data_IF_808949888742
#
_entry.id   IF_808949888742
#
_cell.length_a   1.000
_cell.length_b   1.000
_cell.length_c   1.000
_cell.angle_alpha   90.00
_cell.angle_beta   90.00
_cell.angle_gamma   90.00
#
_symmetry.space_group_name_H-M   'P 1'
#
loop_
_entity.id
_entity.type
_entity.pdbx_description
1 polymer ?
#
# COMPACT_ATOMS: atom_id res chain seq x y z
N UNK A 1 -15.73 -9.35 4.19
CA UNK A 1 -14.56 -9.64 5.07
C UNK A 1 -13.50 -10.38 4.27
N UNK A 2 -12.00 -10.06 4.47
CA UNK A 2 -11.41 -10.86 3.25
C UNK A 2 -11.21 -12.40 4.23
N UNK A 3 -11.55 -13.22 3.35
CA UNK A 3 -11.19 -14.73 4.35
C UNK A 3 -9.58 -14.58 4.04
N UNK A 4 -9.65 -16.46 4.91
CA UNK A 4 -7.77 -16.66 4.99
C UNK A 4 -7.23 -16.53 3.75
N UNK A 5 -7.61 -17.02 2.35
CA UNK A 5 -7.08 -17.06 1.22
C UNK A 5 -6.63 -15.46 0.58
N UNK A 6 -7.92 -14.96 0.71
CA UNK A 6 -7.68 -13.58 0.47
C UNK A 6 -6.32 -12.65 1.19
N UNK A 7 -6.39 -13.20 1.94
CA UNK A 7 -5.40 -12.70 2.88
C UNK A 7 -3.89 -12.90 3.12
N UNK A 8 -4.13 -14.42 2.73
CA UNK A 8 -2.49 -15.03 2.11
C UNK A 8 -1.86 -14.33 1.36
N UNK A 9 -2.90 -14.32 0.02
CA UNK A 9 -2.66 -13.34 -1.74
C UNK A 9 -2.12 -12.16 -1.08
N UNK A 10 -3.20 -11.85 -0.20
CA UNK A 10 -2.43 -9.54 0.25
C UNK A 10 -1.23 -9.60 0.60
N UNK A 11 -0.97 -10.47 1.43
CA UNK A 11 0.35 -10.92 2.46
C UNK A 11 1.72 -10.82 1.56
N UNK A 12 1.19 -11.98 0.01
CA UNK A 12 2.20 -12.57 -0.78
C UNK A 12 2.94 -11.46 -2.11
N UNK A 13 1.60 -10.57 -2.20
CA UNK A 13 1.38 -9.41 -3.27
C UNK A 13 2.25 -8.24 -2.20
N UNK A 14 1.31 -7.60 -1.49
CA UNK A 14 2.93 -7.31 -0.47
C UNK A 14 4.02 -7.67 -0.15
N UNK A 15 4.59 -8.98 0.03
CA UNK A 15 6.49 -9.27 -0.08
C UNK A 15 6.37 -8.89 -1.53
N UNK A 16 5.86 -9.47 -2.04
CA UNK A 16 6.52 -9.34 -4.23
C UNK A 16 6.67 -7.85 -4.38
N UNK A 17 5.90 -6.54 -3.76
CA UNK A 17 5.92 -5.23 -3.69
C UNK A 17 7.38 -4.81 -3.06
N UNK A 18 7.55 -5.04 -1.85
CA UNK A 18 8.85 -5.46 -0.90
C UNK A 18 9.57 -5.59 -1.78
N UNK A 19 10.12 -6.97 -2.50
CA UNK A 19 11.12 -7.69 -2.86
C UNK A 19 11.29 -6.83 -4.07
N UNK A 20 10.53 -6.30 -4.67
CA UNK A 20 10.68 -5.16 -5.70
C UNK A 20 11.55 -4.05 -5.42
N UNK A 21 10.68 -3.58 -4.65
CA UNK A 21 11.61 -2.26 -3.83
C UNK A 21 13.18 -2.22 -3.20
N UNK A 22 13.03 -3.28 -2.52
CA UNK A 22 14.52 -3.94 -2.18
C UNK A 22 15.18 -4.00 -2.99
N UNK A 23 15.39 -4.77 -4.23
CA UNK A 23 16.38 -4.76 -5.30
C UNK A 23 16.53 -3.32 -6.40
N UNK A 24 15.62 -2.10 -6.20
CA UNK A 24 15.32 -1.11 -6.78
C UNK A 24 16.81 -0.12 -6.16
N UNK A 25 16.16 -0.39 -4.72
CA UNK A 25 16.95 1.08 -3.78
C UNK A 25 18.43 0.33 -3.15
N UNK A 26 19.21 -0.76 -4.20
CA UNK A 26 20.29 -1.20 -3.42
C UNK A 26 20.70 -0.89 -2.04
N UNK A 27 19.41 -0.93 -0.91
CA UNK A 27 19.68 -1.07 0.38
C UNK A 27 19.83 -2.63 0.56
N UNK A 28 20.96 -2.83 1.15
CA UNK A 28 20.78 -4.65 1.17
C UNK A 28 20.07 -5.23 2.25
N UNK A 29 19.34 -6.30 2.19
CA UNK A 29 18.61 -6.79 3.27
C UNK A 29 18.82 -6.76 4.59
N UNK A 30 20.10 -6.31 4.80
CA UNK A 30 20.62 -6.02 6.37
C UNK A 30 19.86 -4.91 6.61
N UNK A 31 19.12 -4.05 6.13
CA UNK A 31 19.19 -2.58 6.73
C UNK A 31 17.41 -2.34 6.91
N UNK A 32 16.69 -2.98 6.30
CA UNK A 32 15.45 -2.66 6.47
C UNK A 32 14.79 -4.43 6.51
N UNK A 33 13.92 -4.40 6.73
CA UNK A 33 13.14 -5.53 6.96
C UNK A 33 11.34 -5.60 6.78
N UNK A 34 10.74 -6.42 5.75
CA UNK A 34 9.23 -6.35 6.13
C UNK A 34 8.92 -6.62 7.70
N UNK A 35 8.02 -6.33 8.18
CA UNK A 35 7.47 -6.69 9.29
C UNK A 35 6.30 -7.22 9.16
N UNK A 36 6.03 -8.77 9.23
CA UNK A 36 4.91 -9.50 8.68
C UNK A 36 3.58 -9.36 9.80
N UNK A 37 3.86 -8.65 10.96
CA UNK A 37 3.05 -8.63 12.00
C UNK A 37 2.11 -6.87 11.85
N UNK A 38 2.91 -6.10 11.22
CA UNK A 38 2.50 -5.18 10.58
C UNK A 38 2.19 -4.66 9.31
N UNK A 39 1.94 -5.95 8.21
CA UNK A 39 1.59 -6.08 7.18
C UNK A 39 0.15 -6.54 7.77
N UNK A 40 0.12 -7.87 8.58
CA UNK A 40 -1.28 -8.91 9.42
C UNK A 40 -2.13 -7.32 9.77
N UNK A 41 -1.52 -6.30 10.18
CA UNK A 41 -2.36 -4.97 10.69
C UNK A 41 -2.85 -4.16 9.81
N UNK A 42 -2.21 -3.87 8.92
CA UNK A 42 -2.34 -3.33 7.66
C UNK A 42 -3.58 -3.61 6.46
N UNK A 43 -3.42 -5.21 6.40
CA UNK A 43 -4.53 -5.33 6.01
C UNK A 43 -5.62 -5.96 6.61
N UNK A 44 -6.01 -5.97 8.27
CA UNK A 44 -6.91 -6.20 8.94
C UNK A 44 -7.74 -4.58 9.37
N UNK A 45 -6.66 -3.77 9.47
CA UNK A 45 -7.78 -2.53 9.33
C UNK A 45 -8.08 -1.76 8.15
N UNK A 46 -7.67 -2.12 6.46
CA UNK A 46 -8.22 -2.32 5.31
C UNK A 46 -8.90 -2.90 5.47
N UNK A 47 -9.60 -4.46 6.08
CA UNK A 47 -10.49 -4.92 5.61
C UNK A 47 -11.87 -4.74 6.56
N UNK A 48 -11.76 -3.99 7.88
CA UNK A 48 -12.78 -3.06 8.80
C UNK A 48 -13.22 -2.36 7.90
N UNK A 49 -12.20 -1.27 7.18
CA UNK A 49 -12.44 0.12 6.60
C UNK A 49 -13.51 -0.52 5.18
N UNK A 50 -13.06 -1.17 4.49
CA UNK A 50 -13.43 -2.06 3.16
C UNK A 50 -14.88 -2.16 3.53
N UNK A 51 -15.01 -2.95 4.84
CA UNK A 51 -16.48 -3.89 5.24
C UNK A 51 -17.32 -2.47 5.65
N UNK A 52 -16.99 -1.37 5.86
CA UNK A 52 -17.86 -0.51 6.76
C UNK A 52 -18.07 0.33 5.39
N UNK A 53 -17.21 0.54 4.27
CA UNK A 53 -17.81 1.09 2.65
C UNK A 53 -18.83 0.09 2.19
N UNK A 54 -19.10 -1.59 2.14
CA UNK A 54 -19.92 -2.15 2.02
C UNK A 54 -21.06 -2.33 2.33
N UNK A 55 -21.08 -2.03 3.75
CA UNK A 55 -22.56 -2.03 4.48
C UNK A 55 -22.92 -0.24 3.92
N UNK A 56 -22.24 0.59 4.06
CA UNK A 56 -22.97 1.72 3.78
C UNK A 56 -23.08 2.42 2.27
N UNK A 57 -22.31 1.55 1.60
CA UNK A 57 -22.04 3.12 0.14
C UNK A 57 -21.82 1.65 -1.04
N UNK A 58 -22.35 0.34 -0.79
CA UNK A 58 -22.31 -0.43 -1.97
C UNK A 58 -23.64 -1.36 -1.50
N UNK A 59 -24.37 -1.24 -3.18
CA UNK A 59 -25.67 -2.40 -2.86
C UNK A 59 -25.40 -3.66 -2.01
N UNK A 60 -26.11 -3.87 -1.46
CA UNK A 60 -26.15 -5.48 -1.16
C UNK A 60 -25.91 -6.82 -1.98
N UNK A 61 -25.16 -7.29 -1.77
CA UNK A 61 -23.88 -8.53 -2.36
C UNK A 61 -23.11 -7.69 -3.37
N UNK A 62 -23.00 -6.51 -3.50
CA UNK A 62 -21.68 -6.34 -4.05
C UNK A 62 -20.20 -5.97 -3.25
N UNK A 63 -19.44 -6.41 -3.96
CA UNK A 63 -18.02 -6.62 -3.18
C UNK A 63 -17.27 -5.09 -3.98
N UNK A 64 -16.24 -4.78 -2.78
CA UNK A 64 -15.13 -3.80 -3.05
C UNK A 64 -14.58 -4.45 -4.64
N UNK A 65 -14.42 -3.62 -5.84
CA UNK A 65 -14.03 -3.48 -6.57
C UNK A 65 -12.40 -3.55 -6.17
N UNK A 66 -11.46 -3.86 -7.07
CA UNK A 66 -9.76 -3.56 -7.05
C UNK A 66 -9.67 -2.26 -7.15
N UNK A 67 -10.27 -0.91 -7.45
CA UNK A 67 -9.90 0.17 -7.29
C UNK A 67 -9.81 0.59 -5.88
N UNK A 68 -11.35 0.40 -5.08
CA UNK A 68 -11.34 0.28 -3.97
C UNK A 68 -10.69 -0.21 -2.84
N UNK A 69 -10.00 -2.01 -3.47
CA UNK A 69 -8.83 -2.49 -2.64
C UNK A 69 -7.65 -1.62 -2.68
N UNK A 70 -7.24 -1.35 -3.89
CA UNK A 70 -5.93 -0.66 -3.90
C UNK A 70 -5.81 0.57 -2.60
N UNK A 71 -7.24 1.15 -2.86
CA UNK A 71 -7.06 2.41 -2.16
C UNK A 71 -6.70 2.19 -0.51
N UNK A 72 -7.49 1.43 0.10
CA UNK A 72 -7.84 1.05 1.60
C UNK A 72 -6.47 0.15 1.85
N UNK A 73 -5.93 -0.60 1.10
CA UNK A 73 -5.13 -1.42 1.55
C UNK A 73 -3.16 -0.35 1.23
N UNK A 74 -3.27 0.56 0.27
CA UNK A 74 -2.38 1.36 0.11
C UNK A 74 -2.12 2.03 1.44
N UNK A 75 -2.96 2.83 1.99
CA UNK A 75 -3.64 3.81 2.48
C UNK A 75 -2.93 2.89 3.96
N UNK A 76 -3.83 2.03 4.11
CA UNK A 76 -3.04 1.30 5.69
C UNK A 76 -1.58 1.34 6.05
N UNK A 77 -1.04 0.06 4.79
CA UNK A 77 0.45 -0.03 4.43
C UNK A 77 1.03 1.81 4.23
N UNK A 78 0.95 2.77 3.64
CA UNK A 78 1.19 3.69 4.31
C UNK A 78 1.40 4.74 5.72
N UNK A 79 0.42 4.28 5.99
CA UNK A 79 -0.05 4.17 7.48
C UNK A 79 0.57 3.71 8.83
N UNK A 80 0.75 2.24 8.83
CA UNK A 80 1.54 1.55 9.37
C UNK A 80 2.37 1.16 9.24
N UNK A 81 3.25 1.29 8.04
CA UNK A 81 4.79 1.73 8.18
C UNK A 81 5.31 0.20 8.18
N UNK A 82 5.08 -0.36 7.37
CA UNK A 82 5.70 -2.14 7.90
C UNK A 82 6.89 -2.54 7.66
N UNK A 83 7.59 -1.65 7.00
CA UNK A 83 9.12 -1.44 6.70
C UNK A 83 9.99 -0.80 7.70
N UNK A 84 10.63 -1.88 8.78
CA UNK A 84 10.81 -1.25 9.93
C UNK A 84 12.73 -1.84 9.41
N UNK A 85 13.58 -0.93 10.91
CA UNK A 85 14.56 -0.96 10.64
C UNK A 85 15.20 -1.84 11.42
N UNK A 86 16.44 -2.38 11.14
CA UNK A 86 16.86 -3.61 12.05
C UNK A 86 17.53 -3.26 12.88
N UNK A 87 17.93 -3.45 14.25
CA UNK A 87 18.64 -2.97 15.84
C UNK A 87 19.91 -2.62 15.31
N UNK A 88 20.66 -2.92 14.42
CA UNK A 88 22.06 -2.58 14.11
C UNK A 88 22.04 -1.25 13.78
N UNK A 89 21.43 -0.85 13.49
CA UNK A 89 21.13 0.93 12.50
C UNK A 89 21.07 1.87 13.38
N UNK A 90 21.97 2.58 13.50
CA UNK A 90 21.82 3.77 14.20
C UNK A 90 20.54 4.29 13.59
N UNK A 91 19.56 5.25 14.66
CA UNK A 91 18.74 6.41 14.21
C UNK A 91 19.39 7.54 13.24
N UNK A 92 20.50 7.65 13.62
CA UNK A 92 21.39 9.18 12.40
C UNK A 92 21.55 9.07 11.51
N UNK A 93 21.74 7.26 11.52
CA UNK A 93 22.11 7.15 9.74
C UNK A 93 21.06 6.95 8.93
N UNK A 94 19.79 6.99 9.40
CA UNK A 94 18.46 7.09 8.51
C UNK A 94 18.42 8.29 7.47
N UNK A 95 19.55 7.54 6.45
CA UNK A 95 19.36 8.57 5.04
C UNK A 95 17.92 8.84 4.94
N UNK A 96 17.50 10.13 3.67
CA UNK A 96 16.71 10.66 3.36
C UNK A 96 15.81 9.54 2.47
N UNK A 97 16.20 8.88 2.11
CA UNK A 97 15.60 7.21 0.66
C UNK A 97 15.22 6.46 2.31
N UNK A 98 15.58 6.48 3.43
CA UNK A 98 15.13 5.52 4.56
C UNK A 98 13.44 5.72 4.51
N UNK A 99 13.54 7.20 4.82
CA UNK A 99 12.19 8.11 5.14
C UNK A 99 11.20 8.34 4.24
N UNK A 100 11.54 7.65 2.81
CA UNK A 100 10.58 7.49 2.18
C UNK A 100 9.70 6.02 1.96
N UNK A 101 10.33 5.14 2.57
CA UNK A 101 10.22 3.58 1.89
C UNK A 101 9.18 2.83 2.51
N UNK A 102 8.14 3.54 2.92
CA UNK A 102 6.71 2.94 3.21
C UNK A 102 6.01 3.73 2.68
N UNK A 103 6.07 5.42 2.03
CA UNK A 103 5.44 5.58 0.68
C UNK A 103 5.58 4.96 -0.64
N UNK A 104 6.92 5.17 -1.04
CA UNK A 104 7.28 4.13 -1.83
C UNK A 104 6.80 2.17 -1.90
N UNK A 105 6.84 1.95 -0.70
CA UNK A 105 6.27 0.49 -0.89
C UNK A 105 4.80 1.04 -0.93
N UNK A 106 3.95 1.90 -0.53
CA UNK A 106 2.47 2.07 -0.66
C UNK A 106 1.84 2.26 -2.36
N UNK A 107 2.71 3.49 -2.63
CA UNK A 107 2.53 3.51 -4.21
C UNK A 107 2.56 2.08 -5.19
N UNK A 108 4.06 1.24 -4.67
CA UNK A 108 4.06 -0.46 -5.80
C UNK A 108 2.76 -0.83 -4.89
N UNK A 109 1.99 -1.32 -3.74
CA UNK A 109 0.67 -1.92 -3.47
C UNK A 109 -0.24 -1.26 -4.18
N UNK A 110 0.03 -0.35 -4.36
CA UNK A 110 -1.30 0.25 -4.97
C UNK A 110 -1.22 -0.43 -6.39
N UNK A 111 -0.01 0.15 -7.02
CA UNK A 111 -0.08 -0.30 -8.43
C UNK A 111 -0.58 -1.76 -8.63
N UNK A 112 -0.55 -2.90 -8.07
CA UNK A 112 -0.75 -4.31 -8.17
C UNK A 112 -2.13 -4.47 -8.30
N UNK A 113 -3.12 -3.53 -8.12
CA UNK A 113 -4.47 -3.74 -8.24
C UNK A 113 -5.02 -3.23 -9.31
N UNK A 114 -4.24 -2.44 -9.93
CA UNK A 114 -4.70 -1.78 -11.42
C UNK A 114 -4.21 -2.71 -12.25
N UNK A 115 -4.54 -2.88 -13.87
CA UNK A 115 -4.35 -3.17 -14.67
C UNK A 115 -3.55 -2.62 -15.49
N UNK A 116 -3.32 -1.51 -15.63
CA UNK A 116 -2.44 -0.08 -15.84
C UNK A 116 -1.69 0.40 -15.20
N UNK A 117 -0.49 0.91 -15.72
CA UNK A 117 0.55 1.45 -15.03
C UNK A 117 0.24 3.01 -14.53
N UNK A 118 0.29 3.27 -13.14
CA UNK A 118 -0.19 4.41 -12.79
C UNK A 118 1.27 5.73 -13.71
N UNK A 119 0.10 6.55 -13.96
CA UNK A 119 1.39 7.98 -14.59
C UNK A 119 1.97 8.34 -13.87
N UNK A 120 3.16 8.65 -14.19
CA UNK A 120 4.55 8.77 -13.57
C UNK A 120 4.36 10.26 -12.56
N UNK A 121 3.52 11.67 -13.40
CA UNK A 121 3.40 12.32 -12.17
C UNK A 121 2.18 11.77 -11.12
N UNK A 122 1.51 11.25 -11.30
CA UNK A 122 0.57 10.82 -10.02
C UNK A 122 1.25 9.70 -9.30
N UNK A 123 2.21 8.78 -10.04
CA UNK A 123 3.23 8.31 -8.85
C UNK A 123 3.86 9.46 -7.81
N UNK A 124 4.29 10.42 -8.29
CA UNK A 124 4.99 11.14 -7.44
C UNK A 124 4.07 11.85 -6.59
N UNK A 125 2.82 12.22 -6.63
CA UNK A 125 1.86 13.01 -5.87
C UNK A 125 1.85 11.81 -4.70
N UNK A 126 1.22 10.72 -5.60
CA UNK A 126 0.89 9.12 -4.20
C UNK A 126 2.15 9.15 -3.13
N UNK A 127 3.29 9.34 -4.18
CA UNK A 127 4.34 9.12 -2.42
C UNK A 127 4.67 10.17 -1.93
N UNK A 128 4.21 11.55 -2.39
CA UNK A 128 3.97 12.67 -1.38
C UNK A 128 3.15 12.20 -0.16
N UNK A 129 1.65 12.13 -1.05
CA UNK A 129 0.40 12.07 0.20
C UNK A 129 0.83 10.94 1.35
N UNK A 130 0.96 9.52 0.22
CA UNK A 130 1.94 8.63 1.52
C UNK A 130 2.53 9.03 2.66
N UNK A 131 3.30 9.97 2.52
CA UNK A 131 4.32 10.36 3.26
C UNK A 131 3.84 11.58 4.10
N UNK A 132 3.25 12.21 3.65
CA UNK A 132 2.26 13.61 4.58
C UNK A 132 1.29 13.67 4.95
N UNK A 133 0.29 13.11 4.05
CA UNK A 133 -0.91 13.08 4.25
C UNK A 133 -2.02 12.05 4.59
N UNK A 134 -2.96 12.34 5.72
CA UNK A 134 -3.62 11.15 6.02
C UNK A 134 -5.12 11.03 5.08
N UNK A 135 -5.08 10.87 3.47
CA UNK A 135 -6.19 10.55 2.53
C UNK A 135 -6.89 9.86 2.87
N UNK A 136 -7.63 9.76 2.94
CA UNK A 136 -8.96 8.78 2.72
C UNK A 136 -9.18 7.67 1.74
N UNK A 137 -9.61 6.25 1.94
CA UNK A 137 -9.36 5.23 1.56
C UNK A 137 -10.19 5.56 0.05
N UNK A 138 -11.46 6.10 0.22
CA UNK A 138 -12.49 6.44 -0.99
C UNK A 138 -11.86 7.00 -1.98
N UNK A 139 -10.68 8.06 -1.76
CA UNK A 139 -9.81 9.34 -2.67
C UNK A 139 -9.13 8.77 -3.26
N UNK A 140 -8.13 7.81 -2.31
CA UNK A 140 -7.84 7.04 -3.45
C UNK A 140 -8.29 5.47 -4.43
N UNK A 141 -8.72 5.08 -3.82
CA UNK A 141 -9.63 4.01 -4.45
C UNK A 141 -10.10 5.04 -6.02
N UNK A 142 -10.73 6.12 -5.87
CA UNK A 142 -11.36 7.51 -7.27
C UNK A 142 -9.66 7.47 -7.88
N UNK A 143 -8.38 8.33 -7.92
CA UNK A 143 -7.22 8.27 -8.19
C UNK A 143 -7.17 6.48 -8.88
N UNK A 144 -7.35 5.66 -8.02
CA UNK A 144 -7.07 4.39 -9.14
C UNK A 144 -7.80 3.97 -10.14
N UNK A 145 -8.82 4.54 -9.97
CA UNK A 145 -9.72 4.07 -10.84
C UNK A 145 -9.41 5.46 -11.94
N UNK A 146 -9.52 6.43 -11.76
CA UNK A 146 -8.81 7.68 -12.73
C UNK A 146 -7.73 7.43 -13.40
N UNK A 147 -6.41 6.37 -12.80
CA UNK A 147 -5.55 6.01 -13.45
C UNK A 147 -5.96 5.04 -14.82
N UNK A 148 -6.53 3.89 -14.48
CA UNK A 148 -7.05 3.52 -15.45
C UNK A 148 -7.26 4.26 -17.11
N UNK A 149 -8.39 5.05 -16.70
CA UNK A 149 -9.61 5.48 -17.64
C UNK A 149 -8.46 6.87 -18.12
N UNK A 150 -7.53 7.01 -17.63
CA UNK A 150 -6.57 8.17 -18.25
C UNK A 150 -5.42 7.67 -19.45
N UNK A 151 -5.83 6.30 -19.56
CA UNK A 151 -4.69 5.37 -20.75
C UNK A 151 -5.51 4.32 -21.18
N UNK A 152 -6.43 4.91 -21.80
CA UNK A 152 -7.54 4.43 -22.51
C UNK A 152 -7.47 5.35 -23.79
#
# INVERSE_FOLDING_TARGET
MFNREERALLRRQIAIAYADFARHNQWTATDVYLSSMIVERAIGNAANDLERMSNFHLEEDKKPDRHKIAGFISKWVAKERPIQLRDNISQVDVSRRLYWANADLAVKVFQIFLRKEVPFEVALNLRYWFAFRDERGETLALIAYCCEEMSK
#
